data_IF_413426898602
#
_entry.id   IF_413426898602
#
_cell.length_a   1.000
_cell.length_b   1.000
_cell.length_c   1.000
_cell.angle_alpha   90.00
_cell.angle_beta   90.00
_cell.angle_gamma   90.00
#
_symmetry.space_group_name_H-M   'P 1'
#
loop_
_entity.id
_entity.type
_entity.pdbx_description
1 polymer ?
#
# COMPACT_ATOMS: atom_id res chain seq x y z
N UNK A 1 -9.79 7.21 20.16
CA UNK A 1 -9.53 7.52 18.84
C UNK A 1 -9.47 6.58 18.35
N UNK A 2 -10.06 6.42 16.99
CA UNK A 2 -10.41 4.80 16.15
C UNK A 2 -8.47 5.21 15.46
N UNK A 3 -7.72 4.79 16.27
CA UNK A 3 -5.92 4.37 15.29
C UNK A 3 -7.23 3.36 13.99
N UNK A 4 -6.60 3.95 12.75
CA UNK A 4 -6.82 3.61 11.53
C UNK A 4 -8.01 4.40 10.77
N UNK A 5 -8.49 5.44 11.31
CA UNK A 5 -9.74 6.39 10.08
C UNK A 5 -8.64 6.36 8.83
N UNK A 6 -8.25 6.20 8.40
CA UNK A 6 -7.74 6.47 7.40
C UNK A 6 -8.65 6.54 6.01
N UNK A 7 -9.74 5.82 6.33
CA UNK A 7 -11.16 5.58 5.41
C UNK A 7 -11.60 6.51 5.06
N UNK A 8 -11.72 7.72 5.64
CA UNK A 8 -12.14 9.07 5.70
C UNK A 8 -11.38 9.70 4.34
N UNK A 9 -10.47 9.57 4.63
CA UNK A 9 -9.48 10.32 3.40
C UNK A 9 -9.43 9.86 1.72
N UNK A 10 -10.35 8.50 1.68
CA UNK A 10 -9.86 7.84 0.36
C UNK A 10 -11.51 7.74 0.20
N UNK A 11 -11.83 7.78 -1.13
CA UNK A 11 -12.91 7.40 -1.95
C UNK A 11 -13.02 5.87 -1.82
N UNK A 12 -14.18 5.41 -1.02
CA UNK A 12 -14.44 3.66 -1.05
C UNK A 12 -14.68 3.22 -2.02
N UNK A 13 -15.54 3.75 -3.24
CA UNK A 13 -15.96 2.93 -4.33
C UNK A 13 -14.42 2.70 -5.39
N UNK A 14 -13.64 4.00 -5.29
CA UNK A 14 -12.54 3.74 -5.62
C UNK A 14 -11.68 2.79 -5.32
N UNK A 15 -11.14 2.32 -3.81
CA UNK A 15 -10.39 1.38 -3.09
C UNK A 15 -11.48 -0.13 -3.41
N UNK A 16 -12.60 0.27 -3.41
CA UNK A 16 -13.27 -1.52 -3.85
C UNK A 16 -12.88 -1.85 -5.07
N UNK A 17 -13.31 -0.61 -5.93
CA UNK A 17 -12.65 -0.95 -7.32
C UNK A 17 -11.71 -1.66 -7.97
N UNK A 18 -10.57 -1.16 -6.86
CA UNK A 18 -9.15 -1.47 -7.51
C UNK A 18 -8.90 -2.80 -6.35
N UNK A 19 -9.65 -2.86 -5.14
CA UNK A 19 -8.83 -4.23 -4.68
C UNK A 19 -9.54 -5.58 -5.33
N UNK A 20 -10.60 -5.31 -6.51
CA UNK A 20 -10.89 -6.30 -7.37
C UNK A 20 -9.60 -7.11 -7.82
N UNK A 21 -10.15 -8.79 -7.77
CA UNK A 21 -9.10 -9.50 -8.30
C UNK A 21 -9.31 -9.52 -10.10
N UNK A 22 -8.04 -8.83 -10.62
CA UNK A 22 -7.75 -8.49 -11.75
C UNK A 22 -7.05 -9.62 -12.67
N UNK A 23 -7.93 -10.57 -13.65
CA UNK A 23 -6.92 -10.84 -13.98
C UNK A 23 -5.79 -10.71 -14.74
N UNK A 24 -4.72 -11.25 -15.22
CA UNK A 24 -3.39 -11.04 -15.74
C UNK A 24 -2.81 -9.36 -14.88
N UNK A 25 -3.27 -9.45 -14.06
CA UNK A 25 -2.97 -7.78 -13.66
C UNK A 25 -1.53 -8.51 -12.42
N UNK A 26 -0.70 -6.59 -12.61
CA UNK A 26 0.63 -6.70 -12.08
C UNK A 26 0.42 -5.92 -11.17
N UNK A 27 -1.22 -5.43 -10.38
CA UNK A 27 -1.26 -4.32 -9.19
C UNK A 27 -1.84 -5.46 -8.99
N UNK A 28 -2.39 -4.71 -7.37
CA UNK A 28 -2.75 -5.52 -5.78
C UNK A 28 -3.30 -3.96 -5.12
N UNK A 29 -4.35 -4.08 -4.93
CA UNK A 29 -4.34 -3.18 -3.77
C UNK A 29 -4.24 -3.79 -2.25
N UNK A 30 -3.24 -3.03 -1.65
CA UNK A 30 -2.72 -3.67 0.07
C UNK A 30 -3.19 -2.89 0.93
N UNK A 31 -3.30 -3.15 2.11
CA UNK A 31 -2.69 -2.17 3.31
C UNK A 31 -1.40 -2.24 3.99
N UNK A 32 -0.76 -1.22 4.04
CA UNK A 32 0.61 -1.39 4.59
C UNK A 32 0.40 -0.19 5.80
N UNK A 33 1.43 -0.24 6.67
CA UNK A 33 1.87 0.60 7.83
C UNK A 33 2.11 2.06 6.77
N UNK A 34 2.01 3.48 7.50
CA UNK A 34 2.84 4.24 6.31
C UNK A 34 4.50 4.24 6.40
N UNK A 35 4.49 3.91 8.00
CA UNK A 35 6.24 4.19 8.18
C UNK A 35 6.98 2.85 6.98
N UNK A 36 6.18 1.85 7.05
CA UNK A 36 6.59 0.52 6.25
C UNK A 36 6.94 1.82 4.68
N UNK A 37 5.76 2.28 4.18
CA UNK A 37 5.94 2.83 3.07
C UNK A 37 7.09 3.68 2.90
N UNK A 38 7.15 4.58 3.99
CA UNK A 38 7.73 5.53 3.37
C UNK A 38 9.64 5.26 3.58
N UNK A 39 9.41 3.82 4.74
CA UNK A 39 11.08 3.13 4.52
C UNK A 39 11.15 2.69 3.59
N UNK A 40 10.17 2.13 2.41
CA UNK A 40 10.82 1.86 1.39
C UNK A 40 10.97 2.97 0.19
N UNK A 41 10.51 3.93 -0.04
CA UNK A 41 10.68 5.20 -0.70
C UNK A 41 12.10 5.86 -0.51
N UNK A 42 12.68 6.37 -1.47
CA UNK A 42 13.65 7.15 -1.16
C UNK A 42 13.62 8.30 -0.40
N UNK A 43 14.56 8.81 0.43
CA UNK A 43 14.46 10.41 1.88
C UNK A 43 14.08 11.12 0.33
N UNK A 44 13.22 12.25 1.18
CA UNK A 44 13.37 13.74 0.70
C UNK A 44 13.82 14.21 0.98
N UNK A 45 15.05 14.94 0.36
CA UNK A 45 15.63 16.24 0.80
C UNK A 45 14.57 17.25 0.83
N UNK A 46 13.98 17.66 1.61
CA UNK A 46 13.11 19.06 2.04
C UNK A 46 14.19 20.15 2.16
N UNK A 47 14.41 20.38 0.78
CA UNK A 47 14.71 21.82 0.65
C UNK A 47 13.61 22.87 -0.05
N UNK A 48 12.84 22.37 -0.71
CA UNK A 48 11.91 22.61 -1.62
C UNK A 48 10.75 23.69 -0.94
N UNK A 49 10.47 24.75 -0.54
CA UNK A 49 9.55 25.38 0.32
C UNK A 49 8.24 25.08 -0.59
N UNK A 50 8.17 25.04 -1.67
CA UNK A 50 7.01 24.51 -2.45
C UNK A 50 6.17 23.10 -2.22
N UNK A 51 7.37 22.47 -2.07
CA UNK A 51 6.28 21.16 -1.59
C UNK A 51 5.86 21.17 -0.10
N UNK A 52 6.34 21.76 0.82
CA UNK A 52 5.54 22.31 1.80
C UNK A 52 4.16 22.81 2.06
N UNK A 53 4.18 24.04 1.18
CA UNK A 53 3.04 24.80 0.85
C UNK A 53 2.02 23.48 0.28
N UNK A 54 2.30 22.60 -0.65
CA UNK A 54 1.25 21.69 -1.10
C UNK A 54 0.93 20.79 -0.46
N UNK A 55 1.78 20.55 0.50
CA UNK A 55 1.12 19.34 1.98
C UNK A 55 0.36 20.43 2.69
N UNK A 56 0.66 21.45 3.17
CA UNK A 56 -0.37 22.48 4.04
C UNK A 56 -1.46 22.61 3.09
N UNK A 57 -1.26 22.79 1.97
CA UNK A 57 -3.19 22.78 1.19
C UNK A 57 -3.83 21.33 1.19
N UNK A 58 -3.06 20.49 1.00
CA UNK A 58 -3.79 18.80 0.71
C UNK A 58 -4.23 18.95 2.75
N UNK A 59 -3.46 19.01 3.34
CA UNK A 59 -3.88 19.18 4.74
C UNK A 59 -5.15 19.53 5.24
N UNK A 60 -5.43 21.00 4.52
CA UNK A 60 -6.64 22.19 4.44
C UNK A 60 -7.96 21.34 3.84
N UNK A 61 -7.33 20.96 2.57
CA UNK A 61 -8.46 20.32 2.33
C UNK A 61 -9.13 18.89 2.21
N UNK A 62 -8.38 18.09 3.01
CA UNK A 62 -8.52 16.84 3.50
C UNK A 62 -9.57 17.06 5.15
N UNK A 63 -9.19 18.13 5.38
CA UNK A 63 -9.60 18.51 7.00
C UNK A 63 -10.77 19.54 7.07
N UNK A 64 -11.14 20.47 6.17
CA UNK A 64 -12.01 21.10 6.06
C UNK A 64 -12.90 20.97 4.74
N UNK A 65 -12.44 20.13 3.95
CA UNK A 65 -13.68 20.65 2.83
C UNK A 65 -14.51 18.99 2.58
N UNK A 66 -14.13 17.96 3.39
CA UNK A 66 -14.96 17.05 2.90
C UNK A 66 -14.04 16.51 2.26
N UNK A 67 -13.01 16.84 1.43
CA UNK A 67 -12.35 15.71 -0.05
C UNK A 67 -11.61 14.83 0.42
N UNK A 68 -11.27 14.24 -0.67
CA UNK A 68 -10.64 13.04 -0.29
C UNK A 68 -9.52 12.98 -1.14
N UNK A 69 -8.44 12.45 -1.36
CA UNK A 69 -7.06 12.06 -2.03
C UNK A 69 -7.50 10.73 -2.93
N UNK A 70 -7.05 11.64 -4.01
CA UNK A 70 -7.42 11.67 -5.28
C UNK A 70 -6.84 10.34 -5.96
N UNK A 71 -6.16 10.41 -5.16
CA UNK A 71 -4.90 9.03 -6.10
C UNK A 71 -4.44 8.13 -5.00
N UNK A 72 -4.30 6.73 -4.81
CA UNK A 72 -4.08 5.70 -3.94
C UNK A 72 -2.12 5.71 -3.94
N UNK A 73 -1.31 6.01 -2.73
CA UNK A 73 -0.17 5.67 -2.69
C UNK A 73 0.43 4.50 -3.42
N UNK A 74 1.78 4.23 -4.17
CA UNK A 74 1.75 3.61 -5.10
C UNK A 74 3.51 2.97 -4.38
N UNK A 75 3.84 1.85 -4.88
CA UNK A 75 5.57 0.88 -4.94
C UNK A 75 5.24 0.80 -5.97
N UNK A 76 6.26 0.55 -7.11
CA UNK A 76 6.71 -0.33 -8.33
C UNK A 76 7.71 -1.19 -7.39
N UNK A 77 7.58 -2.55 -7.79
CA UNK A 77 8.35 -3.43 -7.48
C UNK A 77 8.97 -4.75 -8.37
N UNK A 78 10.30 -4.70 -8.58
CA UNK A 78 10.90 -6.05 -9.18
C UNK A 78 11.37 -7.47 -8.56
N UNK A 79 10.42 -8.49 -9.04
CA UNK A 79 10.75 -9.52 -8.41
C UNK A 79 12.12 -10.37 -8.56
N UNK A 80 12.58 -10.45 -7.96
CA UNK A 80 13.96 -11.49 -8.15
C UNK A 80 13.51 -12.73 -6.78
N UNK A 81 13.15 -13.83 -7.92
CA UNK A 81 12.40 -15.00 -7.45
C UNK A 81 14.04 -15.46 -6.72
N UNK A 82 15.14 -16.01 -7.94
CA UNK A 82 16.73 -16.42 -6.77
C UNK A 82 16.83 -16.17 -5.75
N UNK A 83 17.07 -14.73 -6.08
CA UNK A 83 16.91 -14.07 -4.29
C UNK A 83 16.12 -14.59 -3.01
N UNK A 84 15.21 -14.88 -3.68
CA UNK A 84 14.11 -14.59 -2.68
C UNK A 84 13.73 -13.38 -2.19
N UNK A 85 13.62 -12.14 -2.81
CA UNK A 85 13.47 -10.48 -2.76
C UNK A 85 12.87 -9.99 -3.52
N UNK A 86 12.11 -9.06 -3.57
CA UNK A 86 11.66 -8.23 -4.19
C UNK A 86 12.54 -6.80 -3.78
N UNK A 87 12.69 -6.06 -4.96
CA UNK A 87 13.57 -4.80 -4.71
C UNK A 87 11.87 -3.60 -5.06
N UNK A 88 12.20 -2.50 -4.42
CA UNK A 88 11.77 -1.21 -4.94
C UNK A 88 12.53 -0.61 -6.02
N UNK A 89 11.56 -0.05 -7.31
CA UNK A 89 12.27 0.29 -8.46
C UNK A 89 11.51 1.51 -9.07
N UNK A 90 10.35 2.23 -7.39
CA UNK A 90 9.50 3.40 -7.99
C UNK A 90 8.38 3.53 -6.59
N UNK A 91 8.41 4.79 -7.06
CA UNK A 91 6.89 5.28 -5.81
C UNK A 91 6.62 6.52 -6.32
N UNK A 92 4.88 6.30 -5.89
CA UNK A 92 3.91 7.82 -5.66
C UNK A 92 3.36 7.11 -4.79
N UNK A 93 3.45 8.99 -4.06
CA UNK A 93 2.14 9.43 -3.07
C UNK A 93 2.83 9.61 -1.62
N UNK A 94 4.24 9.95 -1.82
CA UNK A 94 5.00 10.41 -0.24
C UNK A 94 4.78 11.28 0.62
N UNK A 95 4.24 12.38 -0.11
CA UNK A 95 3.50 13.69 0.46
C UNK A 95 2.35 13.05 0.94
N UNK A 96 1.50 12.14 0.28
CA UNK A 96 -0.16 11.94 0.84
C UNK A 96 0.39 10.81 2.09
N UNK A 97 1.29 9.91 1.98
CA UNK A 97 1.36 9.19 3.44
C UNK A 97 2.31 10.07 4.47
N UNK A 98 3.20 10.99 4.30
CA UNK A 98 3.30 11.93 5.36
C UNK A 98 2.16 12.58 5.65
N UNK A 99 1.23 13.27 4.87
CA UNK A 99 0.31 13.86 5.78
C UNK A 99 -0.51 12.77 6.21
N UNK A 100 -1.20 11.44 6.05
CA UNK A 100 -1.59 10.55 6.88
C UNK A 100 -1.31 10.66 8.05
N UNK A 101 0.38 10.20 8.44
CA UNK A 101 0.68 10.22 9.33
C UNK A 101 0.91 11.61 10.35
N UNK A 102 1.09 12.52 9.55
CA UNK A 102 0.85 13.79 10.34
C UNK A 102 -0.92 13.43 11.38
N UNK A 103 -1.81 13.38 10.42
CA UNK A 103 -3.36 12.96 10.86
C UNK A 103 -3.43 12.03 11.64
N UNK A 104 -2.11 11.34 12.22
CA UNK A 104 -2.59 9.94 13.13
C UNK A 104 -3.08 8.81 12.42
N UNK A 105 -3.31 8.97 11.22
CA UNK A 105 -3.18 7.28 10.40
C UNK A 105 -1.81 7.00 10.79
N UNK A 106 -1.62 5.41 11.17
CA UNK A 106 -0.85 4.47 11.39
C UNK A 106 -0.99 3.11 9.65
N UNK A 107 -1.58 3.01 9.34
CA UNK A 107 -1.57 3.09 7.96
C UNK A 107 -2.62 3.21 6.89
N UNK A 108 -2.35 2.50 5.67
CA UNK A 108 -3.02 3.23 4.53
C UNK A 108 -3.04 2.34 3.16
N UNK A 109 -4.23 2.71 2.10
CA UNK A 109 -3.98 1.54 1.24
C UNK A 109 -2.94 1.93 0.08
N UNK A 110 -2.31 1.43 -0.27
CA UNK A 110 -1.05 1.33 -1.28
C UNK A 110 -1.11 0.09 -2.78
N UNK A 111 -1.29 0.96 -3.72
CA UNK A 111 -1.25 0.02 -4.73
C UNK A 111 -0.04 -0.50 -4.99
N UNK A 112 0.42 -2.05 -4.97
CA UNK A 112 1.42 -2.40 -5.12
C UNK A 112 1.57 -2.91 -6.39
N UNK A 113 2.58 -2.42 -7.24
CA UNK A 113 2.39 -2.95 -8.50
C UNK A 113 3.96 -3.82 -8.64
N UNK A 114 3.89 -4.85 -9.56
CA UNK A 114 5.41 -5.07 -9.80
C UNK A 114 5.76 -5.30 -11.52
N UNK A 115 6.84 -5.50 -12.16
CA UNK A 115 7.37 -5.38 -13.22
C UNK A 115 7.06 -6.76 -14.09
N UNK A 116 7.19 -7.41 -12.92
CA UNK A 116 7.70 -8.68 -13.96
C UNK A 116 6.95 -9.96 -13.36
N UNK A 117 6.12 -9.90 -12.52
CA UNK A 117 5.06 -10.77 -12.01
C UNK A 117 3.33 -10.30 -11.92
N UNK A 118 2.55 -11.39 -12.54
CA UNK A 118 1.13 -10.96 -12.13
C UNK A 118 0.72 -11.66 -11.45
N UNK A 119 -0.57 -11.29 -10.24
CA UNK A 119 -1.27 -11.55 -8.94
C UNK A 119 -1.83 -13.26 -9.00
N UNK A 120 -2.55 -12.81 -10.00
CA UNK A 120 -3.40 -14.28 -10.94
C UNK A 120 -2.98 -15.21 -11.23
N UNK A 121 -1.46 -15.06 -11.43
CA UNK A 121 -0.72 -16.32 -11.80
C UNK A 121 0.06 -17.30 -10.78
N UNK A 122 -0.20 -16.48 -9.75
CA UNK A 122 0.79 -17.32 -8.76
C UNK A 122 -0.02 -18.44 -7.60
N UNK A 123 -0.89 -19.03 -7.87
CA UNK A 123 -1.51 -20.33 -6.85
C UNK A 123 -1.54 -21.29 -8.05
N UNK A 124 -0.96 -21.39 -9.07
CA UNK A 124 -1.30 -22.41 -10.29
C UNK A 124 0.12 -22.90 -10.71
N UNK A 125 0.93 -23.78 -10.35
CA UNK A 125 2.58 -23.85 -11.24
C UNK A 125 2.07 -24.14 -12.74
N UNK A 126 3.13 -23.70 -13.14
CA UNK A 126 3.49 -23.52 -14.68
C UNK A 126 2.42 -22.54 -15.39
N UNK A 127 1.66 -21.49 -14.71
CA UNK A 127 1.22 -20.39 -15.39
C UNK A 127 2.64 -19.47 -15.88
N UNK A 128 2.12 -18.36 -17.27
CA UNK A 128 3.39 -17.83 -17.76
C UNK A 128 4.10 -17.10 -16.68
N UNK A 129 3.77 -16.37 -16.31
CA UNK A 129 4.34 -15.63 -15.04
C UNK A 129 4.40 -16.32 -13.35
N UNK A 130 4.25 -17.14 -13.68
CA UNK A 130 4.40 -17.91 -12.08
C UNK A 130 5.91 -17.94 -11.76
N UNK A 131 6.41 -17.16 -10.49
CA UNK A 131 7.43 -17.31 -9.90
C UNK A 131 7.71 -19.00 -9.28
N UNK A 132 8.66 -19.04 -8.90
CA UNK A 132 9.29 -20.52 -8.44
C UNK A 132 8.87 -20.36 -6.70
N UNK A 133 9.88 -19.45 -6.63
CA UNK A 133 10.52 -19.00 -4.86
C UNK A 133 9.18 -18.03 -4.90
N UNK A 134 8.57 -17.51 -3.53
CA UNK A 134 8.00 -16.47 -3.50
C UNK A 134 9.00 -15.76 -2.41
N UNK A 135 9.07 -14.14 -2.66
CA UNK A 135 10.01 -13.66 -2.12
C UNK A 135 9.18 -13.31 -0.79
N UNK A 136 10.32 -13.27 0.73
CA UNK A 136 10.27 -13.24 1.23
C UNK A 136 10.75 -11.99 2.13
N UNK A 137 10.95 -11.33 1.67
CA UNK A 137 11.58 -9.61 1.99
C UNK A 137 11.12 -8.78 0.49
N UNK A 138 11.05 -7.39 0.98
CA UNK A 138 10.63 -6.42 0.12
C UNK A 138 11.87 -5.25 0.67
N UNK A 139 12.71 -4.82 -0.28
CA UNK A 139 14.07 -4.00 -0.04
C UNK A 139 13.80 -3.27 -0.59
N UNK A 140 13.71 -1.76 0.24
CA UNK A 140 13.62 -0.11 0.13
C UNK A 140 14.32 0.53 -1.45
N UNK A 141 13.94 1.46 -2.20
CA UNK A 141 14.67 1.49 -3.04
C UNK A 141 16.40 1.83 -3.63
N UNK A 142 16.88 2.49 -2.54
CA UNK A 142 17.92 2.70 -1.82
C UNK A 142 18.97 1.58 -1.34
N UNK A 143 18.40 0.28 -1.31
CA UNK A 143 18.64 -0.88 -0.90
C UNK A 143 19.13 -1.11 0.62
N UNK A 144 18.63 -0.09 1.37
CA UNK A 144 18.92 0.61 2.99
C UNK A 144 18.31 -0.10 3.95
N UNK A 145 17.27 -0.50 3.75
CA UNK A 145 16.27 -1.08 4.48
C UNK A 145 15.04 -2.16 3.97
N UNK A 146 14.90 -3.04 4.72
CA UNK A 146 13.99 -4.24 4.58
C UNK A 146 12.66 -3.70 5.32
N UNK A 147 11.65 -5.09 4.84
CA UNK A 147 10.21 -4.97 5.65
C UNK A 147 10.16 -6.88 5.23
N UNK A 148 9.36 -7.49 6.20
CA UNK A 148 8.70 -8.57 5.48
C UNK A 148 8.05 -8.56 3.51
N UNK A 149 8.09 -9.27 2.92
CA UNK A 149 6.79 -8.85 1.71
C UNK A 149 5.64 -8.98 2.29
N UNK A 150 4.62 -8.08 1.90
CA UNK A 150 3.59 -7.78 2.27
C UNK A 150 2.00 -8.32 1.82
N UNK A 151 2.78 -9.67 0.91
CA UNK A 151 2.02 -10.72 0.21
C UNK A 151 2.14 -11.88 0.42
N UNK A 152 1.36 -13.06 1.11
CA UNK A 152 1.77 -13.95 0.91
C UNK A 152 1.44 -15.07 -0.77
N UNK A 153 1.94 -16.25 -0.61
CA UNK A 153 1.76 -16.41 -2.41
C UNK A 153 0.00 -16.83 -2.06
N UNK A 154 -0.45 -17.87 -1.02
CA UNK A 154 -1.59 -18.17 -1.28
C UNK A 154 -3.16 -16.87 -1.17
N UNK A 155 -2.49 -15.56 -0.69
CA UNK A 155 -3.11 -14.16 -0.82
C UNK A 155 -3.04 -13.72 -2.49
N UNK A 156 -2.19 -14.38 -3.55
CA UNK A 156 -1.93 -13.34 -4.63
C UNK A 156 -3.34 -12.93 -4.95
N UNK A 157 -4.56 -14.03 -5.32
CA UNK A 157 -5.61 -13.74 -5.68
C UNK A 157 -6.62 -13.40 -5.11
N UNK A 158 -6.30 -12.66 -3.83
CA UNK A 158 -7.66 -12.50 -2.80
C UNK A 158 -7.28 -11.28 -2.97
N UNK A 159 -8.85 -10.62 -2.16
CA UNK A 159 -9.11 -9.02 -1.88
C UNK A 159 -8.56 -8.28 -0.71
N UNK A 160 -7.66 -8.45 -0.50
CA UNK A 160 -6.54 -8.24 0.84
C UNK A 160 -7.40 -7.00 1.37
N UNK A 161 -7.55 -5.56 0.97
CA UNK A 161 -8.05 -4.41 1.48
C UNK A 161 -9.58 -4.98 2.02
N UNK A 162 -10.14 -5.50 1.27
CA UNK A 162 -11.92 -5.92 2.20
C UNK A 162 -11.18 -7.10 3.14
N UNK A 163 -10.05 -7.64 3.03
CA UNK A 163 -10.22 -8.31 4.08
C UNK A 163 -9.87 -7.87 5.63
N UNK A 164 -8.71 -6.79 5.19
CA UNK A 164 -8.32 -5.82 6.38
C UNK A 164 -9.52 -5.23 6.82
N UNK A 165 -10.33 -4.59 5.93
CA UNK A 165 -11.81 -3.74 6.34
C UNK A 165 -12.77 -4.55 7.43
N UNK A 166 -13.48 -6.13 6.71
CA UNK A 166 -13.72 -7.01 7.69
C UNK A 166 -13.46 -7.04 8.95
N UNK A 167 -12.33 -7.40 9.06
CA UNK A 167 -11.25 -7.62 10.35
C UNK A 167 -11.30 -6.53 11.25
N UNK A 168 -10.99 -5.05 11.10
CA UNK A 168 -11.04 -4.34 12.18
C UNK A 168 -12.81 -3.81 12.17
N UNK A 169 -13.95 -3.87 11.81
CA UNK A 169 -15.13 -4.07 11.74
C UNK A 169 -15.76 -5.06 13.10
N UNK A 170 -14.95 -6.69 12.94
CA UNK A 170 -15.21 -7.33 13.64
C UNK A 170 -14.12 -7.13 15.16
N UNK A 171 -13.21 -6.50 14.96
CA UNK A 171 -12.38 -5.76 16.67
C UNK A 171 -13.53 -4.16 17.11
N UNK A 172 -13.94 -3.97 16.30
CA UNK A 172 -14.93 -2.80 17.33
C UNK A 172 -16.23 -3.32 18.03
N UNK A 173 -16.68 -4.16 16.89
CA UNK A 173 -18.03 -4.83 17.28
C UNK A 173 -17.64 -5.84 18.22
N UNK A 174 -16.63 -6.56 18.94
CA UNK A 174 -15.88 -6.99 19.61
C UNK A 174 -15.44 -6.25 21.15
N UNK A 175 -14.84 -4.92 21.08
CA UNK A 175 -14.80 -3.45 21.93
C UNK A 175 -16.19 -3.29 22.42
N UNK A 176 -17.26 -3.23 21.44
CA UNK A 176 -18.61 -2.36 22.03
C UNK A 176 -19.36 -3.60 22.60
N UNK A 177 -19.07 -5.08 23.17
CA UNK A 177 -20.13 -6.03 23.46
C UNK A 177 -19.29 -5.97 24.70
N UNK A 178 -17.94 -5.51 25.20
CA UNK A 178 -17.61 -5.86 27.06
C UNK A 178 -18.04 -4.01 27.82
#
# INVERSE_FOLDING_TARGET
MIKNDFLRFFDIATLAREDLVKNKSRSKLIVMSIDDFLNMANPIEFEDLDKKSRMEALMLRLTTSKEKIDSIPLLFARIDPDAKKAQIIGHEGRHRAMLLRQLGCEYMPVMFTTSNMRFSEQNTPGCFDFIKSWPEVLVSENQKKSIGFPIKREQSEEMLFAAFVKGQQKEIEAEHCL
#
